data_IF_834550406542
#
_entry.id   IF_834550406542
#
_cell.length_a   1.000
_cell.length_b   1.000
_cell.length_c   1.000
_cell.angle_alpha   90.00
_cell.angle_beta   90.00
_cell.angle_gamma   90.00
#
_symmetry.space_group_name_H-M   'P 1'
#
loop_
_entity.id
_entity.type
_entity.pdbx_description
1 polymer ?
#
# COMPACT_ATOMS: atom_id res chain seq x y z
N UNK A 1 -24.77 -4.44 -3.68
CA UNK A 1 -23.70 -3.36 -3.39
C UNK A 1 -22.46 -3.59 -3.40
N UNK A 2 -21.43 -3.41 -4.37
CA UNK A 2 -19.94 -3.84 -3.99
C UNK A 2 -19.52 -3.40 -2.61
N UNK A 3 -18.67 -3.34 -1.44
CA UNK A 3 -18.15 -3.07 -0.74
C UNK A 3 -17.15 -1.73 -1.25
N UNK A 4 -17.60 -0.99 -0.33
CA UNK A 4 -16.46 -0.02 -0.80
C UNK A 4 -15.32 0.12 0.20
N UNK A 5 -14.16 -0.10 0.22
CA UNK A 5 -13.26 0.73 1.17
C UNK A 5 -12.30 2.15 0.75
N UNK A 6 -12.13 2.83 1.69
CA UNK A 6 -11.69 4.16 1.31
C UNK A 6 -11.13 4.94 2.61
N UNK A 7 -10.39 5.84 2.27
CA UNK A 7 -9.81 6.45 3.45
C UNK A 7 -8.86 6.04 4.65
N UNK A 8 -7.60 5.37 4.01
CA UNK A 8 -6.99 4.03 4.79
C UNK A 8 -5.59 4.77 4.73
N UNK A 9 -5.23 5.60 6.17
CA UNK A 9 -3.91 6.05 6.63
C UNK A 9 -3.28 4.91 7.64
N UNK A 10 -1.84 4.62 6.84
CA UNK A 10 -0.82 3.91 7.62
C UNK A 10 0.02 5.28 8.25
N UNK A 11 0.77 5.60 9.10
CA UNK A 11 1.79 6.44 9.32
C UNK A 11 2.68 6.00 10.74
N UNK A 12 3.66 6.46 10.38
CA UNK A 12 4.41 5.99 11.30
C UNK A 12 4.54 4.59 11.24
N UNK A 13 4.74 3.64 10.67
CA UNK A 13 4.74 2.35 10.23
C UNK A 13 6.15 1.57 10.10
N UNK A 14 6.59 1.21 11.31
CA UNK A 14 7.59 0.48 10.79
C UNK A 14 7.71 -1.57 10.83
N UNK A 15 7.86 -2.04 9.37
CA UNK A 15 7.67 -3.27 9.39
C UNK A 15 9.06 -4.11 8.90
N UNK A 16 9.15 -5.36 9.81
CA UNK A 16 10.15 -5.74 10.30
C UNK A 16 10.34 -7.23 8.61
N UNK A 17 9.39 -7.57 8.78
CA UNK A 17 9.09 -8.59 7.78
C UNK A 17 8.04 -9.18 7.27
N UNK A 18 7.64 -8.78 5.27
CA UNK A 18 6.35 -9.38 4.65
C UNK A 18 6.58 -9.87 3.67
N UNK A 19 5.59 -10.51 3.11
CA UNK A 19 5.53 -11.13 2.08
C UNK A 19 5.88 -10.46 0.71
N UNK A 20 5.06 -8.47 0.90
CA UNK A 20 4.96 -7.73 -0.21
C UNK A 20 5.51 -6.39 0.90
N UNK A 21 5.53 -5.32 -0.21
CA UNK A 21 5.64 -3.88 0.22
C UNK A 21 4.21 -3.66 0.85
N UNK A 22 3.39 -3.43 -0.19
CA UNK A 22 2.10 -2.96 -0.35
C UNK A 22 0.81 -4.20 -1.23
N UNK A 23 0.30 -4.63 -0.23
CA UNK A 23 -1.04 -6.05 -1.31
C UNK A 23 -1.95 -4.91 -0.95
N UNK A 24 -2.78 -4.53 -2.18
CA UNK A 24 -3.94 -4.26 -2.65
C UNK A 24 -4.80 -4.63 -3.61
N UNK A 25 -5.95 -5.72 -2.60
CA UNK A 25 -6.47 -6.46 -3.90
C UNK A 25 -7.78 -5.93 -3.77
N UNK A 26 -8.64 -5.69 -4.59
CA UNK A 26 -9.55 -4.61 -5.01
C UNK A 26 -10.41 -6.06 -5.64
N UNK A 27 -12.08 -5.63 -5.87
CA UNK A 27 -12.89 -6.69 -6.99
C UNK A 27 -12.63 -6.37 -8.18
N UNK A 28 -12.12 -7.75 -9.33
CA UNK A 28 -12.02 -7.29 -10.57
C UNK A 28 -12.95 -6.79 -11.36
N UNK A 29 -12.36 -6.10 -12.03
CA UNK A 29 -12.89 -4.89 -13.24
C UNK A 29 -13.19 -3.78 -12.58
N UNK A 30 -13.39 -3.40 -11.01
CA UNK A 30 -14.20 -2.37 -10.23
C UNK A 30 -12.91 -1.62 -9.53
N UNK A 31 -12.45 -0.40 -8.85
CA UNK A 31 -11.96 0.68 -8.01
C UNK A 31 -12.33 0.60 -6.96
N UNK A 32 -12.75 -0.45 -6.56
CA UNK A 32 -13.75 -0.03 -5.05
C UNK A 32 -13.17 0.18 -3.68
N UNK A 33 -11.56 0.17 -3.97
CA UNK A 33 -10.88 0.38 -2.99
C UNK A 33 -10.14 1.75 -3.17
N UNK A 34 -10.25 2.80 -2.47
CA UNK A 34 -9.31 3.99 -2.94
C UNK A 34 -9.28 4.51 -1.88
N UNK A 35 -8.10 6.37 -1.96
CA UNK A 35 -7.83 6.95 -1.09
C UNK A 35 -7.52 6.13 0.02
N UNK A 36 -6.44 5.72 -0.20
CA UNK A 36 -5.15 4.64 0.57
C UNK A 36 -3.68 5.80 0.69
N UNK A 37 -3.16 6.28 1.97
CA UNK A 37 -2.05 6.75 2.41
C UNK A 37 -1.37 5.97 3.22
N UNK A 38 -0.24 6.03 2.45
CA UNK A 38 0.94 5.49 3.31
C UNK A 38 2.34 6.97 3.42
N UNK A 39 2.92 7.23 4.89
CA UNK A 39 2.94 8.64 5.23
C UNK A 39 4.37 7.33 6.22
N UNK A 40 5.62 8.30 5.97
CA UNK A 40 6.80 7.97 6.90
C UNK A 40 6.99 6.80 7.65
N UNK A 41 6.80 5.79 6.32
CA UNK A 41 6.93 3.89 6.53
C UNK A 41 8.01 3.83 6.37
N UNK A 42 8.48 2.48 7.06
CA UNK A 42 9.69 1.80 6.97
C UNK A 42 9.12 -0.14 6.68
N UNK A 43 9.51 -0.65 5.62
CA UNK A 43 9.27 -1.81 5.74
C UNK A 43 10.72 -2.89 5.34
N UNK A 44 11.11 -3.27 6.06
CA UNK A 44 12.64 -3.79 6.03
C UNK A 44 12.02 -5.18 5.68
N UNK A 45 12.97 -6.17 5.14
CA UNK A 45 12.59 -7.77 4.92
C UNK A 45 11.49 -8.14 4.32
N UNK A 46 11.23 -7.28 3.15
CA UNK A 46 10.02 -7.54 2.22
C UNK A 46 10.67 -8.64 1.52
N UNK A 47 10.07 -9.25 1.04
CA UNK A 47 10.27 -10.57 -0.35
C UNK A 47 9.72 -10.10 -1.68
N UNK A 48 9.12 -9.53 -1.86
CA UNK A 48 8.67 -9.22 -3.16
C UNK A 48 7.99 -7.45 -3.31
N UNK A 49 7.95 -6.87 -4.10
CA UNK A 49 7.70 -5.73 -4.64
C UNK A 49 6.55 -5.64 -4.10
N UNK A 50 5.44 -4.61 -4.17
CA UNK A 50 3.93 -4.09 -4.20
C UNK A 50 3.21 -4.49 -5.37
N UNK A 51 1.86 -5.17 -4.80
CA UNK A 51 1.04 -5.39 -5.80
C UNK A 51 -0.25 -4.65 -5.43
N UNK A 52 -0.87 -3.82 -6.43
CA UNK A 52 -1.79 -2.79 -6.05
C UNK A 52 -2.88 -3.79 -7.22
N UNK A 53 -4.01 -3.59 -7.05
CA UNK A 53 -5.49 -4.16 -7.84
C UNK A 53 -6.64 -4.01 -7.23
N UNK A 54 -7.42 -3.11 -8.51
CA UNK A 54 -8.51 -2.83 -8.10
C UNK A 54 -8.61 -2.31 -7.44
N UNK A 55 -7.61 -0.94 -6.95
CA UNK A 55 -7.73 0.24 -6.41
C UNK A 55 -7.16 1.74 -7.07
N UNK A 56 -7.43 2.81 -7.13
CA UNK A 56 -7.20 3.50 -7.36
C UNK A 56 -6.46 5.19 -6.13
N UNK A 57 -6.38 6.03 -6.27
CA UNK A 57 -5.56 7.10 -5.49
C UNK A 57 -4.90 6.55 -4.08
N UNK A 58 -4.01 5.91 -4.65
CA UNK A 58 -2.90 5.21 -3.67
C UNK A 58 -1.72 6.00 -3.46
N UNK A 59 -1.06 6.80 -2.35
CA UNK A 59 -0.21 7.66 -2.34
C UNK A 59 0.60 7.11 -1.32
N UNK A 60 2.16 7.02 -1.68
CA UNK A 60 2.89 7.23 -0.91
C UNK A 60 3.87 8.26 -0.48
N UNK A 61 3.96 8.77 0.89
CA UNK A 61 4.86 9.82 1.55
C UNK A 61 6.00 9.12 1.93
N UNK A 62 7.30 9.33 1.72
CA UNK A 62 8.16 9.09 2.52
C UNK A 62 8.24 7.48 3.24
N UNK A 63 7.69 6.35 2.17
CA UNK A 63 7.92 5.11 1.97
C UNK A 63 9.53 4.32 1.66
N UNK A 64 10.31 3.50 2.69
CA UNK A 64 11.46 2.86 2.82
C UNK A 64 10.93 1.91 2.35
N UNK A 65 11.31 0.79 1.66
CA UNK A 65 11.33 -0.42 0.90
C UNK A 65 12.52 -1.10 1.11
N UNK A 66 12.94 -1.91 2.03
CA UNK A 66 14.29 -2.66 1.62
C UNK A 66 15.60 -1.53 2.00
N UNK A 67 15.11 -0.23 2.72
CA UNK A 67 16.01 0.48 2.54
C UNK A 67 16.16 1.85 0.98
N UNK A 68 15.35 1.43 -0.04
CA UNK A 68 14.98 2.29 -1.03
C UNK A 68 13.87 3.12 -0.42
N UNK A 69 13.71 4.26 -1.35
CA UNK A 69 12.36 5.00 -1.21
C UNK A 69 11.50 4.67 -2.07
N UNK A 70 10.70 4.80 -2.00
CA UNK A 70 9.23 4.01 -3.43
C UNK A 70 8.34 5.06 -3.08
N UNK A 71 7.91 5.60 -4.62
CA UNK A 71 6.92 6.02 -4.86
C UNK A 71 5.39 5.35 -5.76
N UNK A 72 4.48 6.22 -5.54
CA UNK A 72 3.02 5.62 -6.63
C UNK A 72 2.17 6.91 -6.54
#
# INVERSE_FOLDING_TARGET
>A
FPPTVRNVLLENITCEKSRYGVLIAGLPGDENVYHIGLKNCHFNGVERGNSISGARDVAFENLHINGELVEE
#
